data_IF_271432430818
#
_entry.id   IF_271432430818
#
_cell.length_a   1.000
_cell.length_b   1.000
_cell.length_c   1.000
_cell.angle_alpha   90.00
_cell.angle_beta   90.00
_cell.angle_gamma   90.00
#
_symmetry.space_group_name_H-M   'P 1'
#
loop_
_entity.id
_entity.type
_entity.pdbx_description
1 polymer ?
#
# COMPACT_ATOMS: atom_id res chain seq x y z
N UNK A 1 -41.62 22.76 22.32
CA UNK A 1 -40.68 21.58 22.40
C UNK A 1 -40.31 21.45 20.97
N UNK A 2 -38.96 21.71 20.59
CA UNK A 2 -38.54 21.16 19.44
C UNK A 2 -37.76 20.02 20.27
N UNK A 3 -37.69 18.83 19.05
CA UNK A 3 -37.01 17.92 19.15
C UNK A 3 -35.37 17.96 18.58
N UNK A 4 -34.32 18.09 18.74
CA UNK A 4 -32.99 17.90 18.43
C UNK A 4 -32.80 17.20 17.09
N UNK A 5 -31.93 18.26 15.88
CA UNK A 5 -31.28 17.25 15.40
C UNK A 5 -29.79 16.82 16.01
N UNK A 6 -29.79 15.72 15.96
CA UNK A 6 -28.09 15.20 15.41
C UNK A 6 -28.13 13.41 15.40
N UNK A 7 -27.18 13.54 14.54
CA UNK A 7 -26.55 12.59 14.57
C UNK A 7 -26.95 10.88 13.95
N UNK A 8 -27.00 10.63 12.91
CA UNK A 8 -27.19 9.65 11.86
C UNK A 8 -27.45 9.81 10.33
N UNK A 9 -26.05 10.50 9.95
CA UNK A 9 -25.94 9.97 8.30
C UNK A 9 -25.37 8.67 8.27
N UNK A 10 -26.58 8.28 7.52
CA UNK A 10 -25.71 6.91 6.97
C UNK A 10 -25.21 7.14 6.25
N UNK A 11 -23.46 6.04 6.06
CA UNK A 11 -22.77 6.40 5.42
C UNK A 11 -23.53 5.52 3.82
N UNK A 12 -23.33 6.99 3.24
CA UNK A 12 -23.95 6.87 1.37
C UNK A 12 -23.45 5.89 0.93
N UNK A 13 -23.80 4.88 0.41
CA UNK A 13 -23.24 3.65 0.03
C UNK A 13 -22.48 4.11 -1.11
N UNK A 14 -21.05 3.85 -0.62
CA UNK A 14 -20.42 3.74 -1.84
C UNK A 14 -20.26 2.97 -2.61
N UNK A 15 -20.45 4.22 -3.85
CA UNK A 15 -20.92 3.48 -5.31
C UNK A 15 -20.04 2.11 -5.89
N UNK A 16 -20.39 1.33 -6.11
CA UNK A 16 -19.82 0.33 -7.64
C UNK A 16 -18.53 -0.01 -7.18
N UNK A 17 -18.75 -1.40 -7.40
CA UNK A 17 -17.56 -2.40 -7.84
C UNK A 17 -16.66 -2.55 -9.14
N UNK A 18 -15.76 -1.29 -8.79
CA UNK A 18 -14.88 -1.20 -9.76
C UNK A 18 -13.77 -0.86 -9.15
N UNK A 19 -13.13 -1.68 -8.10
CA UNK A 19 -12.11 -1.46 -7.84
C UNK A 19 -10.99 -2.46 -8.65
N UNK A 20 -10.22 -1.75 -9.24
CA UNK A 20 -9.15 -2.50 -10.22
C UNK A 20 -8.30 -3.49 -9.22
N UNK A 21 -8.48 -4.55 -9.51
CA UNK A 21 -7.28 -5.62 -8.80
C UNK A 21 -5.77 -5.30 -8.90
N UNK A 22 -5.33 -3.96 -7.99
CA UNK A 22 -4.04 -3.55 -8.56
C UNK A 22 -3.56 -2.45 -7.63
N UNK A 23 -3.56 -2.63 -6.09
CA UNK A 23 -2.78 -1.36 -5.44
C UNK A 23 -3.03 -0.57 -5.76
N UNK A 24 -4.02 0.79 -5.20
CA UNK A 24 -3.36 1.93 -5.26
C UNK A 24 -1.94 2.67 -5.08
N UNK A 25 -0.88 2.45 -6.27
CA UNK A 25 0.01 2.53 -6.36
C UNK A 25 0.13 4.32 -7.07
N UNK A 26 0.85 4.83 -5.91
CA UNK A 26 0.82 5.74 -5.60
C UNK A 26 2.14 6.58 -6.80
N UNK A 27 1.53 7.08 -8.13
CA UNK A 27 2.30 7.17 -8.51
C UNK A 27 3.11 8.86 -8.52
N UNK A 28 4.21 8.31 -8.01
CA UNK A 28 4.88 9.76 -7.47
C UNK A 28 6.25 9.36 -6.69
N UNK A 29 5.83 8.23 -6.00
CA UNK A 29 7.64 7.67 -5.39
C UNK A 29 8.89 8.48 -5.60
N UNK A 30 9.47 8.12 -6.95
CA UNK A 30 10.87 8.82 -7.54
C UNK A 30 10.67 10.19 -7.29
N UNK A 31 9.12 10.82 -7.74
CA UNK A 31 9.23 12.34 -8.31
C UNK A 31 9.27 13.23 -6.99
N UNK A 32 8.78 12.25 -5.67
CA UNK A 32 9.28 12.70 -4.73
C UNK A 32 10.15 12.79 -3.63
N UNK A 33 11.47 12.08 -4.37
CA UNK A 33 13.06 11.34 -3.80
C UNK A 33 13.54 12.60 -4.77
N UNK A 34 13.04 13.01 -5.42
CA UNK A 34 13.95 13.72 -6.73
C UNK A 34 13.86 15.27 -5.88
N UNK A 35 12.28 15.57 -5.51
CA UNK A 35 12.63 16.81 -5.09
C UNK A 35 13.02 17.15 -3.50
N UNK A 36 13.36 15.68 -2.96
CA UNK A 36 13.74 15.67 -1.51
C UNK A 36 14.73 15.14 -1.64
N UNK A 37 15.89 15.06 -2.03
CA UNK A 37 16.89 14.10 -1.90
C UNK A 37 17.72 13.90 -0.45
N UNK A 38 17.28 14.16 0.70
CA UNK A 38 17.71 13.78 1.55
C UNK A 38 16.65 13.02 2.39
N UNK A 39 15.85 12.65 1.63
CA UNK A 39 14.63 11.41 1.91
C UNK A 39 15.46 9.91 1.25
N UNK A 40 16.32 10.16 0.11
CA UNK A 40 17.21 8.66 -0.67
C UNK A 40 17.23 7.52 0.06
N UNK A 41 18.15 8.01 1.32
CA UNK A 41 18.07 6.85 2.05
C UNK A 41 17.26 5.98 2.77
N UNK A 42 15.95 6.81 3.04
CA UNK A 42 15.17 6.20 3.60
C UNK A 42 14.49 4.84 3.71
N UNK A 43 13.64 4.80 1.57
CA UNK A 43 13.28 3.60 1.52
C UNK A 43 13.82 2.12 1.66
N UNK A 44 15.27 2.32 1.59
CA UNK A 44 16.33 1.33 1.91
C UNK A 44 15.84 0.76 3.22
N UNK A 45 15.92 1.66 4.23
CA UNK A 45 15.95 1.56 6.10
C UNK A 45 14.56 1.40 6.13
N UNK A 46 13.69 1.49 5.20
CA UNK A 46 12.05 1.04 5.72
C UNK A 46 11.49 -0.17 5.28
N UNK A 47 12.70 -0.72 3.87
CA UNK A 47 11.99 -1.85 3.34
C UNK A 47 11.48 -3.74 4.28
N UNK A 48 12.66 -3.56 5.07
CA UNK A 48 12.19 -4.36 6.22
C UNK A 48 10.59 -4.32 7.33
N UNK A 49 10.72 -3.15 7.84
CA UNK A 49 9.34 -3.64 8.64
C UNK A 49 8.30 -3.33 7.61
N UNK A 50 8.28 -1.98 6.52
CA UNK A 50 7.14 -2.26 5.81
C UNK A 50 6.79 -3.25 4.91
N UNK A 51 7.83 -4.05 4.50
CA UNK A 51 7.42 -5.53 4.15
C UNK A 51 6.86 -6.36 5.11
N UNK A 52 7.12 -6.86 6.28
CA UNK A 52 6.49 -7.24 7.45
C UNK A 52 4.87 -6.96 7.40
N UNK A 53 4.41 -5.18 7.49
CA UNK A 53 3.30 -5.15 7.09
C UNK A 53 2.66 -5.54 5.99
N UNK A 54 3.81 -5.36 4.68
CA UNK A 54 2.84 -6.03 3.27
C UNK A 54 2.37 -7.29 3.60
N UNK A 55 3.41 -8.47 3.99
CA UNK A 55 3.25 -9.60 3.96
C UNK A 55 1.80 -9.60 5.11
N UNK A 56 1.45 -9.11 6.15
CA UNK A 56 -0.14 -9.21 6.77
C UNK A 56 -1.60 -8.70 5.92
N UNK A 57 -0.83 -7.42 5.36
CA UNK A 57 -1.66 -6.99 4.51
C UNK A 57 -1.92 -7.68 3.20
N UNK A 58 -1.46 -8.45 2.73
CA UNK A 58 -1.52 -9.52 1.91
C UNK A 58 -2.17 -10.68 2.42
N UNK A 59 -2.26 -11.39 3.42
CA UNK A 59 -2.49 -12.55 4.22
C UNK A 59 -3.76 -11.81 4.49
N UNK A 60 -4.55 -10.88 5.23
CA UNK A 60 -5.73 -10.25 5.19
C UNK A 60 -6.58 -10.43 3.88
N UNK A 61 -5.73 -9.79 2.93
CA UNK A 61 -6.92 -9.21 1.56
C UNK A 61 -6.77 -10.47 0.61
N UNK A 62 -5.68 -11.42 0.88
CA UNK A 62 -5.93 -12.78 0.26
C UNK A 62 -6.19 -14.07 0.59
N UNK A 63 -6.04 -14.35 2.13
CA UNK A 63 -5.34 -15.73 2.70
C UNK A 63 -4.80 -16.23 2.64
N UNK A 64 -3.77 -15.94 1.87
CA UNK A 64 -2.65 -16.46 2.03
C UNK A 64 -1.92 -16.03 3.23
N UNK A 65 -1.37 -17.31 3.93
CA UNK A 65 -0.62 -16.92 5.32
C UNK A 65 0.74 -16.26 4.69
N UNK A 66 0.97 -15.74 6.20
CA UNK A 66 1.84 -14.46 5.56
C UNK A 66 3.81 -15.36 5.72
N UNK A 67 3.43 -16.54 6.18
CA UNK A 67 4.63 -17.54 6.35
C UNK A 67 5.08 -17.90 4.55
N UNK A 68 4.03 -18.18 3.92
CA UNK A 68 4.18 -18.44 2.44
C UNK A 68 4.63 -17.71 1.48
N UNK A 69 4.97 -16.02 1.84
CA UNK A 69 5.93 -15.25 1.61
C UNK A 69 7.50 -15.55 2.08
N UNK A 70 8.77 -14.62 0.86
CA UNK A 70 9.59 -14.80 1.50
C UNK A 70 10.13 -14.34 3.02
N UNK A 71 10.44 -14.95 3.79
CA UNK A 71 11.07 -13.75 4.81
C UNK A 71 12.01 -12.62 4.85
N UNK A 72 11.95 -12.12 3.67
CA UNK A 72 12.97 -11.37 3.64
C UNK A 72 12.31 -10.20 2.06
N UNK A 73 12.42 -9.03 2.03
CA UNK A 73 11.69 -8.41 0.72
C UNK A 73 12.62 -8.78 0.03
N UNK A 74 12.32 -9.48 -1.31
CA UNK A 74 12.82 -9.99 -2.56
C UNK A 74 13.39 -8.84 -3.17
N UNK A 75 12.92 -7.59 -3.40
CA UNK A 75 13.46 -6.31 -4.23
C UNK A 75 14.05 -5.17 -3.34
N UNK A 76 14.54 -4.33 -4.10
CA UNK A 76 15.61 -3.59 -4.01
C UNK A 76 14.66 -1.98 -3.56
N UNK A 77 15.06 -1.03 -3.05
CA UNK A 77 14.19 0.22 -3.12
C UNK A 77 14.16 0.80 -4.67
N UNK A 78 15.24 0.37 -4.85
CA UNK A 78 14.78 1.14 -6.99
C UNK A 78 13.58 -0.01 -7.38
N UNK A 79 14.12 -0.73 -7.36
CA UNK A 79 12.77 -1.88 -8.15
C UNK A 79 11.49 -1.34 -7.68
N UNK A 80 10.89 -1.11 -6.10
CA UNK A 80 10.00 -0.73 -5.70
C UNK A 80 9.30 0.27 -5.47
N UNK A 81 10.68 1.99 -5.87
CA UNK A 81 9.91 2.75 -6.76
C UNK A 81 9.91 2.90 -8.16
N UNK A 82 10.49 1.91 -8.75
CA UNK A 82 9.85 2.27 -10.17
C UNK A 82 8.47 1.98 -10.84
N UNK A 83 8.27 2.78 -11.22
CA UNK A 83 7.03 3.08 -12.14
C UNK A 83 6.87 1.77 -12.91
N UNK A 84 8.06 1.77 -13.44
CA UNK A 84 7.68 0.49 -14.46
C UNK A 84 7.70 -1.25 -14.14
N UNK A 85 8.43 -1.16 -12.87
CA UNK A 85 8.23 -2.46 -11.64
C UNK A 85 7.30 -3.05 -11.88
N UNK A 86 6.85 -4.35 -12.77
CA UNK A 86 5.83 -5.94 -12.26
C UNK A 86 7.46 -6.97 -11.54
N UNK A 87 6.93 -7.13 -10.47
CA UNK A 87 7.74 -8.84 -10.19
C UNK A 87 7.14 -9.69 -11.20
N UNK A 88 7.65 -10.42 -11.68
CA UNK A 88 7.53 -11.83 -12.79
C UNK A 88 6.75 -12.49 -11.49
N UNK A 89 5.83 -13.32 -11.49
CA UNK A 89 4.63 -14.04 -10.66
C UNK A 89 5.94 -15.22 -10.71
N UNK A 90 6.49 -15.74 -9.62
CA UNK A 90 6.73 -16.79 -9.31
C UNK A 90 6.32 -17.66 -8.69
#
# INVERSE_FOLDING_TARGET
>A
LRPLRHFGQPLAPTPTADYPPRASRFPGGQRLLRQNPGLQPLPAELIPESYESAKALAERDTGIDERNFPAVCPWTAEAILDEGFWPEVG
#
